data_IF_055978251967
#
_entry.id   IF_055978251967
#
_cell.length_a   1.000
_cell.length_b   1.000
_cell.length_c   1.000
_cell.angle_alpha   90.00
_cell.angle_beta   90.00
_cell.angle_gamma   90.00
#
_symmetry.space_group_name_H-M   'P 1'
#
loop_
_entity.id
_entity.type
_entity.pdbx_description
1 polymer ?
#
# COMPACT_ATOMS: atom_id res chain seq x y z
N UNK A 1 -16.23 -5.20 -20.12
CA UNK A 1 -16.32 -5.18 -18.70
C UNK A 1 -17.66 -5.70 -18.51
N UNK A 2 -17.96 -5.95 -17.17
CA UNK A 2 -19.22 -6.37 -16.90
C UNK A 2 -20.36 -5.47 -16.59
N UNK A 3 -21.76 -5.49 -17.22
CA UNK A 3 -22.27 -4.48 -16.46
C UNK A 3 -22.78 -4.31 -14.77
N UNK A 4 -22.41 -4.82 -14.09
CA UNK A 4 -22.62 -4.90 -12.81
C UNK A 4 -21.25 -4.09 -12.40
N UNK A 5 -20.22 -4.11 -12.77
CA UNK A 5 -19.05 -3.60 -12.73
C UNK A 5 -18.75 -2.37 -12.68
N UNK A 6 -19.14 -2.00 -13.86
CA UNK A 6 -19.48 -0.64 -14.70
C UNK A 6 -20.34 0.39 -13.44
N UNK A 7 -20.93 -0.26 -12.86
CA UNK A 7 -22.13 0.52 -12.08
C UNK A 7 -21.36 0.90 -10.99
N UNK A 8 -20.39 -0.10 -10.55
CA UNK A 8 -19.69 0.86 -9.37
C UNK A 8 -18.32 1.78 -9.78
N UNK A 9 -18.22 1.71 -10.72
CA UNK A 9 -16.92 2.53 -10.75
C UNK A 9 -16.46 2.31 -12.45
N UNK A 10 -16.64 3.53 -13.42
CA UNK A 10 -16.54 3.13 -14.76
C UNK A 10 -14.92 3.95 -15.26
N UNK A 11 -14.43 3.43 -16.25
CA UNK A 11 -13.74 3.83 -17.10
C UNK A 11 -14.17 5.17 -17.71
N UNK A 12 -13.01 6.21 -17.66
CA UNK A 12 -13.38 7.19 -18.24
C UNK A 12 -12.92 7.27 -19.43
N UNK A 13 -12.91 8.09 -20.22
CA UNK A 13 -11.79 8.20 -22.03
C UNK A 13 -10.77 7.37 -21.81
N UNK A 14 -11.12 6.70 -23.40
CA UNK A 14 -9.80 5.89 -23.52
C UNK A 14 -8.54 6.85 -23.45
N UNK A 15 -7.36 5.92 -22.92
CA UNK A 15 -6.14 6.18 -23.31
C UNK A 15 -4.99 5.63 -24.26
N UNK A 16 -4.49 5.97 -24.73
CA UNK A 16 -3.85 5.57 -25.79
C UNK A 16 -2.71 4.40 -25.08
N UNK A 17 -2.40 3.34 -25.89
CA UNK A 17 -1.71 2.64 -25.68
C UNK A 17 0.14 2.86 -25.07
N UNK A 18 0.60 3.87 -25.61
CA UNK A 18 2.11 4.11 -25.48
C UNK A 18 1.71 4.83 -24.26
N UNK A 19 0.54 5.76 -23.67
CA UNK A 19 0.96 6.06 -22.54
C UNK A 19 0.62 4.61 -21.27
N UNK A 20 -0.41 3.65 -21.91
CA UNK A 20 -0.36 3.16 -20.62
C UNK A 20 1.12 1.86 -20.67
N UNK A 21 2.30 1.87 -21.80
CA UNK A 21 3.05 1.22 -21.88
C UNK A 21 4.18 2.38 -20.72
N UNK A 22 3.90 3.43 -20.99
CA UNK A 22 4.82 4.68 -20.58
C UNK A 22 4.85 4.50 -18.96
N UNK A 23 3.66 4.62 -19.02
CA UNK A 23 3.08 4.29 -17.20
C UNK A 23 3.07 3.19 -16.16
N UNK A 24 3.27 2.18 -17.15
CA UNK A 24 3.87 0.80 -16.70
C UNK A 24 5.44 0.98 -16.25
N UNK A 25 6.18 1.40 -17.31
CA UNK A 25 7.66 1.20 -17.10
C UNK A 25 8.21 2.17 -16.08
N UNK A 26 7.37 3.58 -15.91
CA UNK A 26 7.81 3.97 -14.81
C UNK A 26 7.63 3.42 -13.38
N UNK A 27 6.54 3.34 -13.23
CA UNK A 27 5.93 2.27 -12.27
C UNK A 27 6.90 1.57 -12.02
N UNK A 28 7.49 0.54 -12.98
CA UNK A 28 8.37 -0.77 -12.60
C UNK A 28 9.71 0.19 -12.46
N UNK A 29 10.58 1.09 -12.76
CA UNK A 29 11.54 2.07 -12.42
C UNK A 29 11.70 2.60 -11.31
N UNK A 30 10.11 3.11 -10.86
CA UNK A 30 10.08 3.42 -9.25
C UNK A 30 10.18 2.35 -8.39
N UNK A 31 9.30 1.18 -8.92
CA UNK A 31 9.50 0.07 -8.09
C UNK A 31 11.13 -0.21 -7.33
N UNK A 32 11.98 -0.38 -8.76
CA UNK A 32 13.15 -0.81 -8.97
C UNK A 32 14.06 0.33 -8.06
N UNK A 33 13.90 1.36 -7.92
CA UNK A 33 14.47 2.23 -6.96
C UNK A 33 13.87 2.46 -5.56
N UNK A 34 13.00 2.40 -5.51
CA UNK A 34 12.31 1.76 -3.72
C UNK A 34 12.75 0.65 -3.19
N UNK A 35 12.88 -0.32 -4.05
CA UNK A 35 13.25 -2.04 -3.65
C UNK A 35 14.97 -1.72 -3.44
N UNK A 36 15.88 -1.07 -4.27
CA UNK A 36 16.79 -0.76 -3.61
C UNK A 36 17.25 0.11 -2.97
N UNK A 37 16.77 0.95 -2.27
CA UNK A 37 16.80 1.80 -1.85
C UNK A 37 16.69 1.59 -0.15
N UNK A 38 15.34 1.22 0.38
CA UNK A 38 14.63 0.13 0.93
C UNK A 38 15.88 -0.79 1.53
N UNK A 39 16.60 -1.45 0.96
CA UNK A 39 17.54 -2.17 0.88
C UNK A 39 18.91 -1.75 1.28
N UNK A 40 19.39 -0.61 0.90
CA UNK A 40 20.50 -0.08 1.16
C UNK A 40 20.24 0.77 2.26
N UNK A 41 19.00 1.22 3.18
CA UNK A 41 18.55 1.57 4.16
C UNK A 41 18.85 0.47 5.41
N UNK A 42 18.26 -0.67 5.07
CA UNK A 42 18.86 -1.36 6.34
C UNK A 42 19.77 -2.46 5.99
N UNK A 43 20.96 -2.40 5.17
CA UNK A 43 22.42 -2.71 4.94
C UNK A 43 22.70 -1.88 5.64
N UNK A 44 22.95 -0.17 5.91
CA UNK A 44 23.47 0.92 6.32
C UNK A 44 23.33 1.06 7.95
N UNK A 45 24.36 0.82 8.56
CA UNK A 45 24.30 1.24 10.02
C UNK A 45 23.51 2.79 10.14
N UNK A 46 22.38 2.37 11.48
CA UNK A 46 21.57 3.85 11.84
C UNK A 46 22.52 4.77 12.01
N UNK A 47 23.44 4.88 12.76
CA UNK A 47 24.61 6.22 13.25
C UNK A 47 25.36 6.62 12.11
N UNK A 48 25.36 5.92 10.99
CA UNK A 48 25.96 6.76 9.93
C UNK A 48 24.89 7.53 8.58
N UNK A 49 23.62 7.08 8.70
CA UNK A 49 22.75 8.16 8.47
C UNK A 49 22.79 9.00 8.64
N UNK A 50 22.01 10.20 8.23
CA UNK A 50 21.77 11.67 8.55
C UNK A 50 20.66 11.41 9.75
N UNK A 51 21.39 12.57 10.54
CA UNK A 51 19.74 12.66 11.93
C UNK A 51 18.65 12.30 11.83
N UNK A 52 18.12 13.13 10.39
CA UNK A 52 16.76 12.48 10.34
C UNK A 52 16.08 11.23 9.88
N UNK A 53 17.22 10.69 9.65
CA UNK A 53 16.60 9.45 8.60
C UNK A 53 16.81 8.66 10.53
N UNK A 54 17.68 8.27 11.26
CA UNK A 54 18.23 7.65 12.77
C UNK A 54 16.45 8.32 13.48
N UNK A 55 16.39 9.33 13.33
CA UNK A 55 14.86 9.93 14.50
C UNK A 55 13.62 9.37 13.87
N UNK A 56 13.54 9.51 12.66
CA UNK A 56 12.02 8.92 12.24
C UNK A 56 12.31 7.85 11.87
N UNK A 57 12.99 6.93 12.31
CA UNK A 57 13.29 5.33 12.17
C UNK A 57 13.10 5.06 10.56
N UNK A 58 13.31 5.54 9.60
CA UNK A 58 13.54 5.70 8.35
C UNK A 58 13.48 4.42 7.59
N UNK A 59 14.84 3.66 8.11
CA UNK A 59 15.55 2.38 7.93
C UNK A 59 14.05 1.09 8.11
N UNK A 60 13.93 1.52 9.47
CA UNK A 60 12.57 0.24 9.62
C UNK A 60 11.33 0.39 8.77
N UNK A 61 10.97 2.18 8.68
CA UNK A 61 9.99 2.29 8.03
C UNK A 61 9.92 1.73 6.80
N UNK A 62 11.03 1.81 5.95
CA UNK A 62 10.58 1.35 4.45
C UNK A 62 10.49 -0.96 4.67
N UNK A 63 10.87 -1.22 5.64
CA UNK A 63 10.59 -2.82 6.19
C UNK A 63 9.50 -3.12 6.59
N UNK A 64 8.58 -1.65 7.07
CA UNK A 64 6.98 -2.60 7.13
C UNK A 64 5.96 -2.28 6.17
N UNK A 65 5.04 -3.23 6.37
CA UNK A 65 4.44 -3.31 5.29
C UNK A 65 3.73 -1.96 4.69
N UNK A 66 2.62 -1.22 5.75
CA UNK A 66 1.87 0.03 5.90
C UNK A 66 2.39 0.57 4.41
N UNK A 67 3.63 1.37 4.12
CA UNK A 67 3.55 1.76 3.31
C UNK A 67 3.73 1.64 1.89
N UNK A 68 4.18 0.45 1.63
CA UNK A 68 4.37 -0.54 0.72
C UNK A 68 2.15 -0.38 0.21
N UNK A 69 1.29 -0.58 0.98
CA UNK A 69 -0.09 -1.08 1.00
C UNK A 69 0.08 0.30 0.43
N UNK A 70 0.03 1.80 0.87
CA UNK A 70 -0.36 2.96 0.78
C UNK A 70 0.46 3.30 -0.99
N UNK A 71 1.51 3.12 -1.28
CA UNK A 71 2.01 2.90 -2.55
C UNK A 71 0.54 2.23 -3.29
N UNK A 72 0.80 0.69 -2.95
CA UNK A 72 0.22 0.15 -4.22
C UNK A 72 -1.45 0.63 -4.33
N UNK A 73 -2.15 1.13 -3.03
CA UNK A 73 -3.03 1.95 -3.34
C UNK A 73 -3.34 2.78 -3.87
N UNK A 74 -2.57 3.99 -3.73
CA UNK A 74 -1.98 4.98 -5.12
C UNK A 74 -1.96 4.62 -6.24
N UNK A 75 -1.45 3.40 -6.84
CA UNK A 75 -1.18 2.74 -8.15
C UNK A 75 -2.46 2.55 -8.21
N UNK A 76 -3.20 1.72 -7.41
CA UNK A 76 -4.66 1.15 -7.59
C UNK A 76 -5.56 1.78 -8.84
N UNK A 77 -6.11 3.17 -7.15
CA UNK A 77 -7.49 4.07 -7.18
C UNK A 77 -7.10 5.08 -8.45
N UNK A 78 -5.92 5.42 -8.79
CA UNK A 78 -5.12 6.14 -10.01
C UNK A 78 -4.87 5.49 -11.65
N UNK A 79 -4.65 4.31 -11.58
CA UNK A 79 -4.73 3.49 -12.63
C UNK A 79 -6.06 3.85 -13.02
N UNK A 80 -6.12 3.47 -14.86
CA UNK A 80 -6.74 3.63 -15.98
C UNK A 80 -8.39 2.87 -15.94
N UNK A 81 -7.98 1.60 -15.52
CA UNK A 81 -9.08 0.77 -15.23
C UNK A 81 -8.32 -0.44 -13.80
N UNK A 82 -9.60 -1.10 -13.71
CA UNK A 82 -9.23 -2.27 -12.68
C UNK A 82 -8.43 -3.16 -13.36
N UNK A 83 -8.19 -3.54 -14.40
CA UNK A 83 -6.96 -4.76 -15.35
C UNK A 83 -5.91 -3.87 -15.01
N UNK A 84 -5.66 -2.64 -15.01
CA UNK A 84 -4.10 -1.35 -15.14
C UNK A 84 -3.74 -1.60 -13.97
N UNK A 85 -4.89 -1.61 -13.03
CA UNK A 85 -4.49 -1.40 -11.34
C UNK A 85 -3.27 -2.85 -11.54
N UNK A 86 -4.39 -3.83 -11.66
CA UNK A 86 -3.61 -4.83 -11.46
C UNK A 86 -2.48 -4.96 -11.61
N UNK A 87 -2.26 -4.88 -13.47
CA UNK A 87 -0.85 -4.92 -14.19
C UNK A 87 0.12 -3.87 -13.34
N UNK A 88 -0.38 -2.83 -12.96
CA UNK A 88 0.77 -1.87 -12.49
C UNK A 88 1.30 -1.86 -11.09
N UNK A 89 0.41 -2.46 -10.27
CA UNK A 89 0.55 -2.79 -8.90
C UNK A 89 1.63 -4.45 -8.84
N UNK A 90 0.96 -5.11 -10.28
CA UNK A 90 1.88 -6.37 -10.06
C UNK A 90 3.66 -5.72 -10.64
N UNK A 91 4.29 -4.85 -11.32
CA UNK A 91 4.99 -4.71 -12.16
C UNK A 91 5.67 -4.07 -10.66
N UNK A 92 5.33 -3.37 -10.22
CA UNK A 92 5.62 -2.68 -9.27
C UNK A 92 6.37 -3.32 -8.13
N UNK A 93 5.50 -4.33 -7.47
CA UNK A 93 6.16 -5.16 -6.66
C UNK A 93 7.16 -6.24 -7.18
N UNK A 94 7.14 -6.50 -8.55
CA UNK A 94 8.01 -7.67 -9.12
C UNK A 94 9.62 -6.63 -9.22
N UNK A 95 9.23 -5.67 -9.21
CA UNK A 95 10.16 -4.34 -9.43
C UNK A 95 11.04 -4.22 -8.27
N UNK A 96 10.76 -3.87 -6.71
CA UNK A 96 10.89 -3.46 -5.63
C UNK A 96 11.36 -4.94 -5.18
N UNK A 97 10.51 -5.95 -4.89
CA UNK A 97 10.85 -7.26 -4.29
C UNK A 97 11.88 -7.61 -5.32
N UNK A 98 12.30 -7.81 -6.35
CA UNK A 98 13.57 -8.10 -6.80
C UNK A 98 14.61 -7.62 -7.08
N UNK A 99 14.83 -5.93 -6.70
CA UNK A 99 15.90 -5.28 -6.66
C UNK A 99 16.40 -5.38 -5.04
N UNK A 100 15.09 -5.23 -4.15
CA UNK A 100 15.85 -5.63 -3.05
C UNK A 100 16.61 -6.93 -2.37
N UNK A 101 16.25 -7.81 -2.82
CA UNK A 101 16.87 -8.82 -2.70
C UNK A 101 18.09 -9.19 -3.88
N UNK A 102 17.97 -8.91 -5.17
CA UNK A 102 18.97 -9.02 -5.72
C UNK A 102 20.47 -7.58 -4.82
N UNK A 103 19.87 -7.00 -4.74
CA UNK A 103 21.00 -6.09 -3.76
C UNK A 103 21.42 -7.09 -2.55
N UNK A 104 20.00 -7.61 -1.76
CA UNK A 104 20.98 -8.47 -0.57
C UNK A 104 21.61 -9.85 -1.23
N UNK A 105 21.36 -10.32 -2.49
CA UNK A 105 22.85 -10.89 -2.92
C UNK A 105 24.06 -10.59 -2.88
N UNK A 106 23.68 -9.88 -4.11
CA UNK A 106 25.07 -8.85 -5.01
C UNK A 106 25.99 -8.28 -3.84
N UNK A 107 25.10 -7.54 -3.25
CA UNK A 107 26.09 -5.97 -2.38
C UNK A 107 26.34 -6.60 -0.98
N UNK A 108 24.96 -6.95 -0.17
CA UNK A 108 24.88 -7.10 1.16
C UNK A 108 25.77 -8.55 1.54
N UNK A 109 25.55 -9.57 0.44
CA UNK A 109 26.61 -10.59 0.53
C UNK A 109 25.59 -11.79 1.43
N UNK A 110 24.01 -11.47 1.14
CA UNK A 110 23.19 -12.76 2.22
C UNK A 110 22.04 -12.69 1.15
N UNK A 111 21.40 -13.93 1.43
CA UNK A 111 20.09 -13.89 1.00
C UNK A 111 19.12 -14.28 1.79
N UNK A 112 18.02 -13.80 2.20
CA UNK A 112 17.20 -14.37 3.16
C UNK A 112 16.14 -15.00 2.80
N UNK A 113 15.98 -16.45 2.36
CA UNK A 113 15.52 -17.38 0.98
C UNK A 113 13.37 -16.52 1.88
N UNK A 114 13.51 -17.32 3.52
CA UNK A 114 12.22 -17.21 3.94
C UNK A 114 11.23 -15.89 3.93
N UNK A 115 12.15 -14.82 3.97
CA UNK A 115 11.60 -13.62 3.88
C UNK A 115 11.36 -13.59 2.13
N UNK A 116 12.19 -13.28 1.18
CA UNK A 116 12.04 -13.54 -0.24
C UNK A 116 10.45 -14.24 -0.61
N UNK A 117 10.58 -15.33 0.02
CA UNK A 117 8.91 -16.82 -0.32
C UNK A 117 7.80 -15.88 0.13
N UNK A 118 7.97 -15.03 1.49
CA UNK A 118 6.75 -14.19 1.64
C UNK A 118 6.46 -12.78 0.70
N UNK A 119 7.57 -12.64 0.58
CA UNK A 119 7.45 -11.19 -0.44
C UNK A 119 6.77 -11.59 -1.86
N UNK A 120 7.14 -13.00 -2.03
CA UNK A 120 6.97 -13.28 -3.89
C UNK A 120 5.17 -13.28 -3.56
N UNK A 121 5.26 -14.37 -2.63
CA UNK A 121 3.21 -14.43 -2.15
C UNK A 121 2.49 -13.00 -2.21
N UNK A 122 3.11 -12.10 -1.97
CA UNK A 122 2.33 -11.01 -1.86
C UNK A 122 2.61 -10.43 -2.91
N UNK A 123 3.71 -10.33 -4.02
CA UNK A 123 3.65 -9.72 -4.94
C UNK A 123 2.98 -10.82 -5.64
N UNK A 124 2.54 -11.98 -6.21
CA UNK A 124 1.37 -12.88 -7.23
C UNK A 124 -0.17 -12.28 -6.61
N UNK A 125 0.38 -12.08 -5.10
CA UNK A 125 -1.42 -11.85 -4.62
C UNK A 125 -1.78 -10.26 -4.85
N UNK A 126 -0.94 -9.43 -5.13
CA UNK A 126 -1.10 -7.76 -5.49
C UNK A 126 -2.04 -7.50 -6.30
N UNK A 127 -1.67 -8.00 -7.44
CA UNK A 127 -3.00 -7.38 -8.77
C UNK A 127 -4.10 -7.97 -8.24
N UNK A 128 -4.68 -9.13 -7.65
CA UNK A 128 -6.42 -9.43 -7.08
C UNK A 128 -6.74 -8.27 -6.52
N UNK A 129 -6.02 -7.99 -5.26
CA UNK A 129 -6.40 -7.17 -4.31
C UNK A 129 -6.30 -5.67 -5.07
N UNK A 130 -5.29 -5.16 -5.86
CA UNK A 130 -5.00 -4.03 -7.06
C UNK A 130 -6.37 -3.52 -7.60
N UNK A 131 -7.42 -5.07 -8.07
CA UNK A 131 -8.15 -4.59 -9.12
C UNK A 131 -9.43 -4.56 -8.16
N UNK A 132 -9.80 -5.06 -6.97
CA UNK A 132 -10.68 -4.53 -6.16
C UNK A 132 -10.49 -3.49 -6.12
N UNK A 133 -9.04 -2.35 -5.18
CA UNK A 133 -9.17 -1.48 -4.84
C UNK A 133 -9.24 -0.47 -5.88
N UNK A 134 -9.05 -0.67 -6.98
CA UNK A 134 -9.80 0.12 -8.04
C UNK A 134 -11.15 0.41 -7.85
N UNK A 135 -11.93 -0.50 -7.24
CA UNK A 135 -13.27 0.11 -7.22
C UNK A 135 -13.48 1.07 -5.62
N UNK A 136 -12.41 1.34 -4.99
CA UNK A 136 -13.06 1.77 -3.94
C UNK A 136 -13.46 3.77 -4.33
N UNK A 137 -12.77 3.69 -4.86
CA UNK A 137 -13.29 5.33 -5.77
C UNK A 137 -14.42 5.81 -6.56
N UNK A 138 -14.72 4.57 -6.36
CA UNK A 138 -16.37 5.08 -7.03
C UNK A 138 -17.46 5.23 -6.08
N UNK A 139 -18.52 5.38 -6.61
CA UNK A 139 -19.50 6.78 -5.54
C UNK A 139 -20.77 5.48 -5.48
N UNK A 140 -20.89 3.91 -5.80
CA UNK A 140 -21.57 2.70 -5.13
C UNK A 140 -21.60 2.68 -4.06
N UNK A 141 -22.41 2.06 -3.47
CA UNK A 141 -22.35 2.11 -1.54
C UNK A 141 -20.97 0.61 -1.73
N UNK A 142 -20.79 -0.13 -2.67
CA UNK A 142 -20.01 -1.30 -2.74
C UNK A 142 -18.42 -0.63 -2.46
N UNK A 143 -18.35 0.55 -3.64
CA UNK A 143 -16.91 1.18 -3.34
C UNK A 143 -16.92 2.29 -1.87
N UNK A 144 -17.89 2.20 -1.44
CA UNK A 144 -18.10 2.84 0.25
C UNK A 144 -17.36 1.93 0.91
N UNK A 145 -17.88 0.79 1.00
CA UNK A 145 -17.44 -0.55 2.06
C UNK A 145 -15.91 -0.70 1.52
N UNK A 146 -15.80 -0.52 0.20
CA UNK A 146 -14.26 -1.43 -0.10
C UNK A 146 -13.52 0.11 0.58
N UNK A 147 -13.86 0.87 0.55
CA UNK A 147 -13.18 2.06 1.42
C UNK A 147 -12.87 1.91 2.65
N UNK A 148 -14.05 1.78 3.56
CA UNK A 148 -13.66 1.43 5.04
C UNK A 148 -12.96 0.21 5.10
N UNK A 149 -12.49 -0.91 4.29
CA UNK A 149 -11.78 -2.33 4.38
C UNK A 149 -10.49 -1.47 4.49
N UNK A 150 -10.08 -0.70 3.68
CA UNK A 150 -9.13 -0.12 3.37
C UNK A 150 -8.27 0.84 4.76
N UNK A 151 -9.25 1.61 5.08
CA UNK A 151 -9.07 2.35 5.84
C UNK A 151 -8.89 1.67 7.18
N UNK A 152 -9.66 0.70 7.47
CA UNK A 152 -9.77 -0.17 8.95
C UNK A 152 -8.46 -0.81 8.77
N UNK A 153 -8.09 -1.66 7.94
CA UNK A 153 -6.66 -2.27 7.63
C UNK A 153 -5.31 -1.04 7.88
N UNK A 154 -5.54 -0.15 7.09
CA UNK A 154 -4.49 1.21 7.23
C UNK A 154 -4.46 1.18 8.71
N UNK A 155 -5.69 1.68 9.48
CA UNK A 155 -5.92 1.87 10.93
C UNK A 155 -5.16 0.92 11.90
N UNK A 156 -5.27 -0.06 11.51
CA UNK A 156 -4.59 -1.57 12.26
C UNK A 156 -2.90 -1.40 12.18
N UNK A 157 -2.27 -0.79 11.07
CA UNK A 157 -1.06 -0.66 10.74
C UNK A 157 -0.80 0.74 11.89
N UNK A 158 -1.61 1.52 11.63
CA UNK A 158 -0.81 2.72 12.64
C UNK A 158 -1.35 2.98 13.84
N UNK A 159 -1.86 2.13 14.64
CA UNK A 159 -2.65 2.47 16.16
C UNK A 159 -2.41 0.87 16.91
N UNK A 160 -1.97 1.55 18.06
CA UNK A 160 -1.83 0.39 18.61
C UNK A 160 -2.42 0.25 19.83
N UNK A 161 -3.52 -0.76 20.12
CA UNK A 161 -4.93 -0.05 21.19
C UNK A 161 -5.32 -1.78 21.60
N UNK A 162 -5.61 -1.38 23.37
CA UNK A 162 -5.98 -2.40 23.54
C UNK A 162 -7.18 -1.90 24.71
N UNK A 163 -7.61 -2.24 25.91
CA UNK A 163 -9.18 -2.15 26.76
C UNK A 163 -8.83 -0.89 27.20
N UNK A 164 -7.60 -0.30 27.59
CA UNK A 164 -6.89 0.74 28.10
C UNK A 164 -6.23 1.47 27.91
N UNK A 165 -5.46 1.33 26.92
CA UNK A 165 -4.54 2.12 26.24
C UNK A 165 -4.55 2.21 24.43
N UNK A 166 -3.97 3.43 23.48
CA UNK A 166 -4.13 3.76 22.46
C UNK A 166 -2.58 4.79 22.55
N UNK A 167 -2.03 3.95 21.22
CA UNK A 167 -0.46 4.76 20.92
C UNK A 167 -0.57 4.47 19.55
N UNK A 168 0.48 5.16 19.05
CA UNK A 168 0.93 4.94 17.79
C UNK A 168 2.29 4.25 17.10
N UNK A 169 2.20 3.68 16.28
CA UNK A 169 3.46 2.79 15.95
C UNK A 169 4.37 3.81 15.48
N UNK A 170 4.17 4.68 14.66
CA UNK A 170 5.35 5.53 14.24
C UNK A 170 4.60 7.12 14.00
N UNK A 171 5.23 8.09 13.53
CA UNK A 171 4.41 9.35 13.14
C UNK A 171 4.82 9.02 11.67
N UNK A 172 5.58 8.36 11.16
CA UNK A 172 5.66 8.26 9.83
C UNK A 172 3.81 7.29 9.54
N UNK A 173 3.78 6.30 10.48
CA UNK A 173 2.56 5.46 9.83
C UNK A 173 1.07 6.78 9.92
N UNK A 174 1.37 7.11 10.84
CA UNK A 174 0.11 8.40 11.09
C UNK A 174 0.06 9.12 9.62
N UNK A 175 1.34 9.68 8.98
CA UNK A 175 1.41 10.17 7.36
C UNK A 175 1.13 9.38 6.11
N UNK A 176 1.02 7.87 6.67
CA UNK A 176 0.90 7.07 5.89
C UNK A 176 -0.79 6.91 6.02
N UNK A 177 -1.39 6.59 6.92
CA UNK A 177 -2.77 6.97 7.19
C UNK A 177 -3.68 8.02 6.85
N UNK A 178 -3.33 9.17 6.91
CA UNK A 178 -3.74 10.26 6.53
C UNK A 178 -3.59 10.96 4.66
N UNK A 179 -2.40 10.07 4.57
CA UNK A 179 -2.35 9.63 2.85
C UNK A 179 -3.34 8.84 2.31
N UNK A 180 -3.52 8.12 3.15
CA UNK A 180 -4.37 6.87 2.57
C UNK A 180 -6.21 7.70 3.08
N UNK A 181 -6.48 8.37 3.74
CA UNK A 181 -7.93 9.18 4.09
C UNK A 181 -7.71 10.27 3.24
N UNK A 182 -7.15 10.97 2.47
CA UNK A 182 -6.82 12.08 1.51
C UNK A 182 -7.10 11.23 0.09
N UNK A 183 -6.10 9.93 -0.12
CA UNK A 183 -6.24 9.25 -1.32
C UNK A 183 -8.20 8.45 -1.66
N UNK A 184 -8.69 8.66 -0.67
CA UNK A 184 -10.12 7.53 -0.64
C UNK A 184 -11.00 9.05 -0.24
N UNK A 185 -10.85 9.74 0.42
CA UNK A 185 -11.50 11.15 0.89
C UNK A 185 -13.09 11.15 -0.16
N UNK A 186 -14.46 11.26 0.69
CA UNK A 186 -15.45 11.00 0.23
C UNK A 186 -15.65 12.63 -1.17
N UNK A 187 -17.04 12.84 -1.92
CA UNK A 187 -17.58 14.27 -1.99
C UNK A 187 -17.53 15.05 -1.19
N UNK A 188 -18.39 14.23 0.08
CA UNK A 188 -18.65 15.74 0.86
C UNK A 188 -18.01 15.39 2.27
N UNK A 189 -18.18 15.86 3.30
CA UNK A 189 -17.16 15.97 4.54
C UNK A 189 -17.98 14.60 5.23
N UNK A 190 -19.44 14.81 4.92
CA UNK A 190 -19.93 13.78 6.23
C UNK A 190 -19.89 11.86 5.67
N UNK A 191 -19.84 11.89 4.49
CA UNK A 191 -19.35 10.44 3.96
C UNK A 191 -18.33 10.18 4.19
N UNK A 192 -17.15 11.43 4.14
CA UNK A 192 -15.93 10.88 5.20
C UNK A 192 -16.05 10.56 6.16
N UNK A 193 -16.35 11.16 7.02
CA UNK A 193 -16.64 11.01 8.45
C UNK A 193 -17.53 9.87 9.02
N UNK A 194 -18.37 9.03 7.81
CA UNK A 194 -19.09 8.24 8.33
C UNK A 194 -18.28 7.00 7.76
N UNK A 195 -17.21 7.11 6.89
CA UNK A 195 -16.15 6.05 6.15
C UNK A 195 -15.37 5.53 7.36
N UNK A 196 -14.73 7.17 7.84
CA UNK A 196 -13.72 7.23 9.13
C UNK A 196 -14.34 5.80 10.08
N UNK A 197 -15.81 6.61 11.03
CA UNK A 197 -15.85 6.43 11.97
C UNK A 197 -16.39 4.53 11.54
N UNK A 198 -17.12 4.14 10.38
CA UNK A 198 -17.21 3.15 10.09
C UNK A 198 -15.68 2.22 10.05
N UNK A 199 -14.89 2.44 9.72
CA UNK A 199 -13.51 1.91 9.62
C UNK A 199 -13.07 1.95 11.00
N UNK A 200 -12.98 2.74 12.05
CA UNK A 200 -12.94 2.25 13.54
C UNK A 200 -13.43 1.32 13.78
N UNK A 201 -14.76 1.22 13.52
CA UNK A 201 -15.68 0.03 13.74
C UNK A 201 -14.91 -1.32 13.69
N UNK A 202 -14.36 -1.79 12.15
CA UNK A 202 -14.14 -2.47 11.58
C UNK A 202 -12.60 -2.63 11.82
N UNK A 203 -12.03 -1.91 11.58
CA UNK A 203 -10.30 -1.99 12.56
C UNK A 203 -10.40 -2.64 13.77
N UNK A 204 -11.26 -2.39 14.58
CA UNK A 204 -11.16 -3.53 15.81
C UNK A 204 -11.88 -4.78 15.94
N UNK A 205 -13.05 -4.60 14.87
CA UNK A 205 -13.11 -6.15 15.12
C UNK A 205 -12.11 -7.05 13.87
N UNK A 206 -11.76 -6.15 13.22
CA UNK A 206 -10.66 -6.99 12.14
C UNK A 206 -9.40 -7.34 13.47
N UNK A 207 -9.23 -6.36 14.20
CA UNK A 207 -7.95 -6.69 15.27
C UNK A 207 -7.82 -7.90 16.06
N UNK A 208 -9.59 -8.08 16.30
CA UNK A 208 -10.04 -9.57 17.17
C UNK A 208 -9.47 -10.53 16.67
N UNK A 209 -10.03 -10.68 14.91
CA UNK A 209 -9.55 -11.91 14.17
C UNK A 209 -8.63 -12.41 13.71
N UNK A 210 -7.65 -11.18 13.46
CA UNK A 210 -6.03 -11.31 12.99
C UNK A 210 -5.43 -10.58 13.37
N UNK A 211 -3.99 -11.21 13.73
CA UNK A 211 -3.00 -10.09 14.41
C UNK A 211 -2.28 -9.08 13.41
N UNK A 212 -2.77 -8.38 13.39
CA UNK A 212 -1.95 -6.98 12.45
C UNK A 212 -0.66 -6.39 12.99
N UNK A 213 0.00 -6.64 13.97
CA UNK A 213 1.29 -6.72 14.39
C UNK A 213 2.04 -7.58 14.09
N UNK A 214 2.49 -7.40 12.63
CA UNK A 214 3.48 -8.03 11.95
C UNK A 214 4.94 -7.25 12.26
N UNK A 215 5.19 -7.90 13.26
CA UNK A 215 7.10 -6.65 14.30
C UNK A 215 7.40 -7.51 14.39
#
# INVERSE_FOLDING_TARGET
MNKFLSQIRRIDNEISITRKIINTIFILCFGIVLGTFAKFLDTTASNTLPFIFEYLDISNFFGRFAIWLLIALYIAIYSHSSIRASLNVLVFFIGMVSSYYLYSYFVAGFFPKNYAMIWLGFTVISPLLAFICWYAKGKSKISFILSVIIIAILFNFTFIYGWIYFDVYSILEVIVFGCALIALKRNTFRETTYMILSAVVIAVILNMLVPFHFG
#
